data_IF_019242139527
#
_entry.id   IF_019242139527
#
_cell.length_a   1.000
_cell.length_b   1.000
_cell.length_c   1.000
_cell.angle_alpha   90.00
_cell.angle_beta   90.00
_cell.angle_gamma   90.00
#
_symmetry.space_group_name_H-M   'P 1'
#
loop_
_entity.id
_entity.type
_entity.pdbx_description
1 polymer ?
#
# COMPACT_ATOMS: atom_id res chain seq x y z
N UNK A 1 36.71 17.88 25.73
CA UNK A 1 36.29 17.87 24.98
C UNK A 1 34.84 17.43 24.83
N UNK A 2 34.69 17.55 25.05
CA UNK A 2 34.22 18.01 24.34
C UNK A 2 33.05 17.41 24.14
N UNK A 3 32.30 17.77 24.32
CA UNK A 3 31.62 17.44 24.49
C UNK A 3 30.15 17.45 24.26
N UNK A 4 30.27 17.74 24.23
CA UNK A 4 28.74 17.52 24.15
C UNK A 4 28.43 17.63 23.53
N UNK A 5 28.21 17.72 23.07
CA UNK A 5 27.95 17.17 22.08
C UNK A 5 26.62 17.08 22.30
N UNK A 6 26.37 16.39 22.47
CA UNK A 6 25.36 15.98 22.46
C UNK A 6 24.07 15.92 22.06
N UNK A 7 24.63 17.36 22.54
CA UNK A 7 23.24 18.01 22.94
C UNK A 7 23.36 18.45 21.12
N UNK A 8 23.96 18.30 20.67
CA UNK A 8 23.37 18.88 19.41
C UNK A 8 23.09 18.02 18.68
N UNK A 9 23.25 17.45 18.90
CA UNK A 9 22.43 16.44 18.14
C UNK A 9 21.97 17.01 17.27
N UNK A 10 21.63 17.19 17.52
CA UNK A 10 20.85 17.63 16.57
C UNK A 10 20.66 17.94 15.41
N UNK A 11 21.54 18.54 14.28
CA UNK A 11 21.10 17.97 12.90
C UNK A 11 20.79 17.06 12.20
N UNK A 12 21.89 16.34 12.68
CA UNK A 12 21.88 15.17 11.95
C UNK A 12 20.41 13.71 12.82
N UNK A 13 20.35 14.54 13.95
CA UNK A 13 18.87 13.45 14.26
C UNK A 13 18.03 14.29 13.85
N UNK A 14 17.56 15.24 13.63
CA UNK A 14 16.14 16.04 13.23
C UNK A 14 16.56 15.87 11.75
N UNK A 15 17.16 15.94 11.08
CA UNK A 15 16.48 15.85 9.37
C UNK A 15 16.11 14.48 9.26
N UNK A 16 16.20 13.43 9.73
CA UNK A 16 15.97 11.96 9.30
C UNK A 16 14.61 12.08 9.80
N UNK A 17 14.02 12.52 11.13
CA UNK A 17 12.83 12.55 11.75
C UNK A 17 11.97 13.22 10.52
N UNK A 18 12.42 14.42 10.40
CA UNK A 18 11.55 15.26 9.74
C UNK A 18 11.39 14.59 7.90
N UNK A 19 12.51 14.16 7.24
CA UNK A 19 11.95 13.49 6.01
C UNK A 19 11.40 11.89 6.90
N UNK A 20 10.77 11.48 7.80
CA UNK A 20 10.24 10.42 7.89
C UNK A 20 8.75 11.02 8.10
N UNK A 21 8.42 11.60 8.87
CA UNK A 21 7.07 12.92 9.02
C UNK A 21 6.73 13.42 7.67
N UNK A 22 7.81 13.59 6.85
CA UNK A 22 7.23 14.08 5.15
C UNK A 22 6.63 12.77 4.31
N UNK A 23 7.65 12.03 4.59
CA UNK A 23 7.43 10.60 3.63
C UNK A 23 5.90 9.79 4.46
N UNK A 24 5.57 10.28 5.95
CA UNK A 24 4.54 9.67 6.20
C UNK A 24 3.21 10.13 5.78
N UNK A 25 3.41 11.77 5.06
CA UNK A 25 2.15 12.96 4.99
C UNK A 25 1.59 12.05 3.81
N UNK A 26 2.77 12.47 3.34
CA UNK A 26 3.09 11.77 1.60
C UNK A 26 2.39 10.61 1.40
N UNK A 27 2.84 9.92 1.90
CA UNK A 27 1.73 8.41 1.95
C UNK A 27 0.59 8.30 2.26
N UNK A 28 0.14 9.44 3.64
CA UNK A 28 -1.33 9.31 3.70
C UNK A 28 -2.11 10.19 2.95
N UNK A 29 -1.29 11.13 2.77
CA UNK A 29 -2.46 11.84 1.31
C UNK A 29 -2.77 10.92 0.25
N UNK A 30 -1.48 10.16 -0.25
CA UNK A 30 -2.04 9.49 -1.42
C UNK A 30 -2.95 8.57 -1.09
N UNK A 31 -2.99 7.79 0.16
CA UNK A 31 -3.86 6.62 0.44
C UNK A 31 -5.13 7.29 0.47
N UNK A 32 -5.44 8.53 0.80
CA UNK A 32 -6.68 9.19 1.23
C UNK A 32 -7.23 9.32 -0.49
N UNK A 33 -6.54 10.02 -1.51
CA UNK A 33 -6.56 9.76 -2.87
C UNK A 33 -7.46 8.73 -3.38
N UNK A 34 -6.40 7.72 -2.80
CA UNK A 34 -6.90 6.51 -3.61
C UNK A 34 -7.98 5.86 -3.36
N UNK A 35 -8.63 5.74 -1.89
CA UNK A 35 -9.48 5.61 -1.16
C UNK A 35 -10.53 6.44 -2.02
N UNK A 36 -10.52 7.56 -1.76
CA UNK A 36 -12.00 8.20 -2.90
C UNK A 36 -11.93 8.00 -3.92
N UNK A 37 -11.27 7.91 -4.38
CA UNK A 37 -11.11 7.55 -6.30
C UNK A 37 -11.68 6.09 -6.28
N UNK A 38 -11.41 4.69 -5.48
CA UNK A 38 -11.84 3.72 -5.41
C UNK A 38 -13.43 3.53 -5.25
N UNK A 39 -13.47 4.45 -3.94
CA UNK A 39 -15.40 4.57 -3.80
C UNK A 39 -15.75 5.23 -4.50
N UNK A 40 -15.39 5.88 -5.64
CA UNK A 40 -15.88 6.93 -6.48
C UNK A 40 -16.30 5.95 -7.60
N UNK A 41 -15.06 4.81 -8.03
CA UNK A 41 -15.56 3.84 -8.88
C UNK A 41 -16.21 2.32 -8.68
N UNK A 42 -16.88 2.59 -7.29
CA UNK A 42 -17.70 1.62 -6.82
C UNK A 42 -17.18 0.69 -6.24
N UNK A 43 -15.72 0.53 -6.44
CA UNK A 43 -15.28 -0.97 -5.12
C UNK A 43 -15.43 -0.73 -3.93
N UNK A 44 -15.44 -2.20 -3.21
CA UNK A 44 -15.98 -1.94 -2.01
C UNK A 44 -14.44 -2.57 -1.03
N UNK A 45 -14.31 -1.36 -0.12
CA UNK A 45 -12.96 -1.58 0.48
C UNK A 45 -13.17 -2.35 1.66
N UNK A 46 -12.27 -3.04 1.58
CA UNK A 46 -12.49 -4.94 2.96
C UNK A 46 -11.35 -4.44 3.49
N UNK A 47 -10.52 -3.66 3.67
CA UNK A 47 -9.45 -3.40 5.01
C UNK A 47 -8.29 -3.18 4.41
N UNK A 48 -7.70 -2.17 5.46
CA UNK A 48 -5.98 -2.01 5.29
C UNK A 48 -5.26 -2.89 5.52
N UNK A 49 -4.07 -2.98 5.06
CA UNK A 49 -2.83 -3.59 5.90
C UNK A 49 -1.26 -2.66 5.76
N UNK A 50 -0.43 -3.15 6.21
CA UNK A 50 0.56 -2.21 5.99
C UNK A 50 1.69 -3.68 5.53
N UNK A 51 2.55 -3.08 5.40
CA UNK A 51 3.77 -3.94 4.48
C UNK A 51 4.72 -3.07 4.79
N UNK A 52 5.90 -3.82 5.61
CA UNK A 52 7.08 -3.39 5.79
C UNK A 52 7.88 -3.87 5.29
N UNK A 53 8.63 -3.94 4.16
CA UNK A 53 10.33 -4.98 3.29
C UNK A 53 11.25 -3.75 2.87
N UNK A 54 12.18 -4.27 3.32
CA UNK A 54 13.59 -3.43 2.92
C UNK A 54 13.65 -2.10 3.08
N UNK A 55 13.55 -1.44 4.17
CA UNK A 55 13.37 -0.09 4.14
C UNK A 55 12.05 0.73 3.24
N UNK A 56 10.88 0.13 2.50
CA UNK A 56 10.11 0.80 2.21
C UNK A 56 8.79 0.12 2.98
N UNK A 57 8.11 1.42 3.59
CA UNK A 57 6.56 1.12 4.13
C UNK A 57 6.03 1.48 2.77
N UNK A 58 4.80 0.23 2.84
CA UNK A 58 3.83 0.22 2.25
C UNK A 58 2.14 0.25 2.84
N UNK A 59 1.52 0.90 2.31
CA UNK A 59 0.24 0.44 2.95
C UNK A 59 -0.46 -0.14 1.87
N UNK A 60 -1.38 -1.17 1.88
CA UNK A 60 -1.82 -1.74 1.06
C UNK A 60 -3.63 -1.84 1.37
N UNK A 61 -4.22 -1.39 0.00
CA UNK A 61 -5.78 -1.19 0.52
C UNK A 61 -6.35 -2.35 -0.49
N UNK A 62 -7.04 -3.48 0.81
CA UNK A 62 -7.92 -4.66 0.42
C UNK A 62 -9.11 -4.40 -0.43
N UNK A 63 -9.48 -5.06 -1.25
CA UNK A 63 -10.67 -4.59 -1.88
C UNK A 63 -11.40 -6.44 -2.21
N UNK A 64 -12.99 -5.81 -2.23
CA UNK A 64 -13.77 -7.06 -2.93
C UNK A 64 -13.82 -7.38 -4.47
N UNK A 65 -13.18 -8.67 -4.47
CA UNK A 65 -13.25 -8.73 -6.49
C UNK A 65 -14.03 -8.32 -6.95
N UNK A 66 -14.65 -7.65 -7.85
CA UNK A 66 -15.10 -7.53 -8.59
C UNK A 66 -14.65 -7.57 -10.30
N UNK A 67 -15.67 -7.95 -11.33
CA UNK A 67 -15.46 -7.79 -12.33
C UNK A 67 -14.42 -5.74 -12.86
N UNK A 68 -15.51 -5.21 -12.50
CA UNK A 68 -15.07 -4.01 -12.33
C UNK A 68 -13.13 -3.73 -12.01
N UNK A 69 -12.65 -3.99 -11.46
CA UNK A 69 -11.33 -4.19 -10.97
C UNK A 69 -10.53 -4.04 -12.47
N UNK A 70 -10.79 -5.49 -13.47
CA UNK A 70 -10.37 -5.76 -14.60
C UNK A 70 -10.18 -4.51 -15.56
N UNK A 71 -10.83 -4.04 -15.63
CA UNK A 71 -11.52 -2.95 -16.40
C UNK A 71 -10.82 -1.73 -15.91
N UNK A 72 -10.93 -1.65 -14.83
CA UNK A 72 -10.28 -0.13 -14.42
C UNK A 72 -8.72 -0.20 -14.44
N UNK A 73 -8.18 -1.68 -14.02
CA UNK A 73 -6.76 -1.46 -14.14
C UNK A 73 -6.07 -1.92 -15.21
N UNK A 74 -7.13 -3.01 -16.35
CA UNK A 74 -6.46 -3.12 -17.50
C UNK A 74 -5.35 -4.41 -17.24
N UNK A 75 -4.21 -3.80 -18.14
CA UNK A 75 -2.93 -4.55 -18.45
C UNK A 75 -2.16 -3.85 -16.98
N UNK A 76 -2.53 -3.13 -16.35
CA UNK A 76 -1.42 -2.85 -14.94
C UNK A 76 -2.03 -3.28 -13.53
N UNK A 77 -2.61 -4.94 -13.78
CA UNK A 77 -2.85 -5.94 -12.45
C UNK A 77 -2.46 -7.16 -13.11
N UNK A 78 -2.11 -7.35 -12.21
CA UNK A 78 -1.27 -8.75 -12.43
C UNK A 78 -1.66 -9.49 -10.87
N UNK A 79 -1.41 -10.87 -10.95
CA UNK A 79 -1.46 -11.84 -9.66
C UNK A 79 0.16 -12.26 -9.32
N UNK A 80 0.36 -12.38 -7.95
CA UNK A 80 1.30 -12.18 -7.12
C UNK A 80 1.45 -13.57 -6.65
N UNK A 81 0.22 -13.61 -6.54
CA UNK A 81 0.51 -15.16 -5.29
C UNK A 81 -0.95 -16.49 -5.71
N UNK A 82 -0.71 -17.62 -6.00
CA UNK A 82 -1.31 -18.25 -6.45
C UNK A 82 -1.37 -19.45 -5.32
N UNK A 83 -2.57 -19.59 -4.45
CA UNK A 83 -2.86 -20.97 -3.82
C UNK A 83 -3.66 -22.06 -4.14
N UNK A 84 -3.84 -23.26 -3.52
CA UNK A 84 -4.50 -24.07 -3.68
C UNK A 84 -5.49 -24.26 -2.31
N UNK A 85 -6.86 -24.08 -1.92
CA UNK A 85 -7.48 -24.50 -1.18
C UNK A 85 -8.79 -25.59 -1.37
N UNK A 86 -8.79 -26.89 -1.24
CA UNK A 86 -9.26 -27.75 -1.52
C UNK A 86 -9.52 -27.49 -3.18
N UNK A 87 -10.32 -27.89 -3.62
CA UNK A 87 -10.51 -27.54 -4.82
C UNK A 87 -11.03 -26.13 -5.59
N UNK A 88 -10.76 -25.35 -4.67
CA UNK A 88 -10.72 -23.93 -5.33
C UNK A 88 -8.98 -23.51 -5.30
N UNK A 89 -8.90 -22.71 -6.38
CA UNK A 89 -7.42 -21.84 -6.73
C UNK A 89 -7.94 -20.28 -6.17
N UNK A 90 -6.79 -19.75 -5.52
CA UNK A 90 -6.97 -18.36 -4.98
C UNK A 90 -5.70 -17.44 -5.74
N UNK A 91 -6.00 -16.29 -6.24
CA UNK A 91 -5.13 -16.01 -6.91
C UNK A 91 -5.65 -14.28 -6.48
N UNK A 92 -4.16 -14.13 -5.57
CA UNK A 92 -3.99 -12.45 -5.40
C UNK A 92 -3.52 -11.89 -6.16
N UNK A 93 -4.64 -10.97 -6.82
CA UNK A 93 -4.28 -9.71 -7.75
C UNK A 93 -3.97 -8.46 -7.12
N UNK A 94 -3.28 -7.60 -7.61
CA UNK A 94 -2.65 -6.57 -7.49
C UNK A 94 -2.52 -5.21 -8.44
N UNK A 95 -2.66 -4.37 -8.09
CA UNK A 95 -2.67 -2.91 -9.09
C UNK A 95 -1.76 -1.88 -8.10
N UNK A 96 -1.45 -1.16 -8.89
CA UNK A 96 -0.53 0.42 -7.84
C UNK A 96 -0.83 1.35 -8.88
N UNK A 97 -0.96 2.47 -7.65
CA UNK A 97 -2.18 3.46 -8.25
C UNK A 97 -1.57 4.68 -7.09
N UNK A 98 -0.47 5.97 -7.16
CA UNK A 98 -0.31 6.56 -6.80
C UNK A 98 0.58 6.26 -5.47
N UNK A 99 1.55 5.34 -5.98
CA UNK A 99 2.22 4.68 -4.81
C UNK A 99 1.45 3.95 -3.55
N UNK A 100 0.15 3.67 -3.79
CA UNK A 100 -0.65 2.26 -2.94
C UNK A 100 -0.51 1.27 -4.07
N UNK A 101 -0.65 0.61 -3.23
CA UNK A 101 -1.04 -0.93 -3.60
C UNK A 101 -2.41 -1.48 -3.44
N UNK A 102 -2.91 -2.02 -4.03
CA UNK A 102 -4.22 -2.45 -4.43
C UNK A 102 -4.52 -3.61 -4.39
N UNK A 103 -5.04 -4.97 -3.40
CA UNK A 103 -5.53 -6.18 -3.39
C UNK A 103 -6.90 -7.15 -3.63
N UNK A 104 -6.57 -7.96 -4.38
CA UNK A 104 -8.11 -8.20 -3.85
C UNK A 104 -7.86 -9.96 -4.01
N UNK A 105 -8.53 -10.70 -3.82
CA UNK A 105 -8.27 -12.05 -4.06
C UNK A 105 -9.79 -12.92 -5.16
N UNK A 106 -8.91 -13.26 -6.10
CA UNK A 106 -10.14 -14.20 -6.81
C UNK A 106 -10.39 -15.59 -6.66
N UNK A 107 -11.35 -16.44 -6.94
CA UNK A 107 -11.47 -17.47 -6.48
C UNK A 107 -11.84 -18.50 -7.35
N UNK A 108 -11.34 -19.36 -8.28
CA UNK A 108 -11.61 -20.11 -8.95
C UNK A 108 -12.03 -21.68 -8.92
N UNK A 109 -13.15 -22.16 -9.40
CA UNK A 109 -13.23 -23.84 -9.21
C UNK A 109 -12.76 -24.75 -9.77
#
# INVERSE_FOLDING_TARGET
>A
MNAPIPLHTPRSAIAPRLAAIASATLLLTNLTNVVVWLIRQGVFITGFKGWRGEGIDRVVVTVAASPLLHGLFKDRCTWRERRQDGALTIYTWFADRAGVRIEWEEVCA
#
